data_IF_115942789504
#
_entry.id   IF_115942789504
#
_cell.length_a   1.000
_cell.length_b   1.000
_cell.length_c   1.000
_cell.angle_alpha   90.00
_cell.angle_beta   90.00
_cell.angle_gamma   90.00
#
_symmetry.space_group_name_H-M   'P 1'
#
loop_
_entity.id
_entity.type
_entity.pdbx_description
1 polymer ?
#
# COMPACT_ATOMS: atom_id res chain seq x y z
N UNK A 1 -14.59 -8.38 -20.46
CA UNK A 1 -14.77 -6.75 -20.09
C UNK A 1 -13.61 -6.33 -19.16
N UNK A 2 -12.96 -5.58 -19.99
CA UNK A 2 -11.86 -4.93 -19.24
C UNK A 2 -11.94 -3.65 -18.04
N UNK A 3 -13.30 -3.27 -17.45
CA UNK A 3 -13.15 -2.69 -16.77
C UNK A 3 -13.63 -3.67 -15.36
N UNK A 4 -14.03 -4.86 -15.38
CA UNK A 4 -14.46 -5.68 -14.86
C UNK A 4 -13.27 -6.22 -14.46
N UNK A 5 -11.98 -6.44 -14.69
CA UNK A 5 -10.98 -6.94 -14.40
C UNK A 5 -9.99 -6.25 -13.69
N UNK A 6 -10.03 -4.49 -14.49
CA UNK A 6 -9.95 -3.49 -13.15
C UNK A 6 -9.93 -3.42 -12.01
N UNK A 7 -11.43 -3.16 -12.05
CA UNK A 7 -12.37 -3.23 -10.44
C UNK A 7 -12.17 -4.29 -9.71
N UNK A 8 -12.00 -5.30 -10.13
CA UNK A 8 -11.53 -6.90 -9.67
C UNK A 8 -10.19 -6.41 -8.88
N UNK A 9 -9.11 -6.04 -9.29
CA UNK A 9 -7.85 -5.45 -9.28
C UNK A 9 -7.86 -4.45 -8.16
N UNK A 10 -8.10 -3.37 -8.56
CA UNK A 10 -8.19 -2.68 -7.70
C UNK A 10 -9.29 -2.98 -6.26
N UNK A 11 -10.34 -3.70 -6.15
CA UNK A 11 -10.68 -4.16 -5.14
C UNK A 11 -9.86 -5.62 -4.39
N UNK A 12 -9.24 -5.78 -4.91
CA UNK A 12 -7.93 -7.01 -4.39
C UNK A 12 -7.07 -5.86 -3.62
N UNK A 13 -6.16 -4.94 -4.26
CA UNK A 13 -5.67 -3.78 -3.49
C UNK A 13 -5.95 -3.36 -2.49
N UNK A 14 -6.90 -3.08 -2.17
CA UNK A 14 -7.64 -1.95 -1.22
C UNK A 14 -7.93 -3.09 -0.10
N UNK A 15 -8.24 -4.38 -0.69
CA UNK A 15 -8.06 -5.44 0.71
C UNK A 15 -7.16 -5.73 1.18
N UNK A 16 -6.11 -6.34 0.29
CA UNK A 16 -5.04 -6.22 1.19
C UNK A 16 -4.18 -4.74 1.67
N UNK A 17 -4.66 -4.01 1.23
CA UNK A 17 -3.62 -2.86 2.23
C UNK A 17 -4.92 -2.68 3.43
N UNK A 18 -6.13 -2.21 3.39
CA UNK A 18 -6.97 -2.45 4.89
C UNK A 18 -6.51 -3.69 5.94
N UNK A 19 -6.37 -4.70 5.46
CA UNK A 19 -5.46 -6.16 6.15
C UNK A 19 -4.19 -5.60 6.69
N UNK A 20 -3.54 -5.14 5.91
CA UNK A 20 -2.34 -4.44 6.35
C UNK A 20 -1.88 -3.50 7.32
N UNK A 21 -2.69 -2.27 7.13
CA UNK A 21 -2.74 -1.50 7.85
C UNK A 21 -3.25 -2.00 9.53
N UNK A 22 -4.67 -2.96 9.43
CA UNK A 22 -5.01 -3.41 10.77
C UNK A 22 -4.21 -4.23 11.30
N UNK A 23 -2.82 -5.05 10.89
CA UNK A 23 -1.89 -5.86 11.24
C UNK A 23 -1.04 -5.22 11.70
N UNK A 24 -0.54 -4.03 10.84
CA UNK A 24 0.61 -3.52 11.36
C UNK A 24 0.15 -2.35 12.22
N UNK A 25 -1.12 -2.02 12.58
CA UNK A 25 -1.48 -1.11 13.93
C UNK A 25 -0.98 0.47 13.01
N UNK A 26 -1.45 0.63 11.59
CA UNK A 26 -1.48 1.87 11.13
C UNK A 26 -0.28 1.91 10.39
N UNK A 27 0.95 0.69 10.65
CA UNK A 27 2.32 0.58 9.86
C UNK A 27 2.40 -0.05 8.55
N UNK A 28 3.12 0.45 7.55
CA UNK A 28 2.97 -0.77 6.31
C UNK A 28 4.59 -0.41 6.06
N UNK A 29 5.26 -1.61 5.56
CA UNK A 29 6.74 -1.18 4.35
C UNK A 29 6.28 -1.04 3.38
N UNK A 30 6.94 -0.26 1.79
CA UNK A 30 6.75 -0.92 0.32
C UNK A 30 7.07 -1.95 0.39
N UNK A 31 8.11 -3.18 0.82
CA UNK A 31 8.62 -4.23 0.97
C UNK A 31 7.40 -5.01 1.03
N UNK A 32 6.72 -5.08 2.17
CA UNK A 32 5.89 -5.84 2.62
C UNK A 32 4.56 -5.48 1.93
N UNK A 33 3.91 -4.77 1.54
CA UNK A 33 3.33 -4.66 0.51
C UNK A 33 3.39 -4.92 -1.11
N UNK A 34 4.30 -4.84 -1.73
CA UNK A 34 4.79 -5.66 -3.22
C UNK A 34 4.89 -6.80 -2.72
N UNK A 35 5.31 -7.66 -1.96
CA UNK A 35 5.48 -9.19 -1.34
C UNK A 35 4.24 -9.72 -1.74
N UNK A 36 2.93 -9.28 -0.48
CA UNK A 36 1.53 -9.59 -0.59
C UNK A 36 0.79 -9.44 -1.70
N UNK A 37 1.12 -8.21 -1.94
CA UNK A 37 0.19 -8.06 -3.21
C UNK A 37 0.93 -8.74 -4.67
N UNK A 38 1.56 -8.89 -4.75
CA UNK A 38 2.67 -9.19 -6.29
C UNK A 38 2.74 -8.87 -7.04
N UNK A 39 2.74 -7.12 -6.86
CA UNK A 39 3.05 -5.80 -7.67
C UNK A 39 4.91 -5.96 -7.91
N UNK A 40 4.65 -5.22 -9.06
CA UNK A 40 6.33 -5.03 -8.84
C UNK A 40 6.51 -3.88 -7.85
N UNK A 41 7.60 -3.30 -7.72
CA UNK A 41 8.25 -2.10 -6.23
C UNK A 41 7.36 -0.79 -6.28
N UNK A 42 7.78 -0.10 -8.25
CA UNK A 42 7.47 0.32 -8.63
C UNK A 42 5.81 0.76 -8.67
N UNK A 43 5.45 -0.21 -9.08
CA UNK A 43 3.64 -0.14 -8.73
C UNK A 43 2.75 0.15 -7.62
N UNK A 44 3.65 -0.88 -6.81
CA UNK A 44 2.99 -0.57 -5.22
C UNK A 44 4.02 0.26 -4.45
N UNK A 45 4.63 1.21 -4.85
CA UNK A 45 5.10 2.50 -4.50
C UNK A 45 4.09 3.51 -4.72
N UNK A 46 3.32 3.38 -6.27
CA UNK A 46 2.84 4.78 -6.62
C UNK A 46 1.06 4.22 -6.02
N UNK A 47 0.86 3.02 -5.76
CA UNK A 47 -0.19 3.20 -5.25
C UNK A 47 -0.26 3.10 -3.35
N UNK A 48 0.68 2.99 -2.45
CA UNK A 48 0.76 3.21 -1.07
C UNK A 48 0.90 5.00 -1.12
N UNK A 49 1.73 5.54 -2.18
CA UNK A 49 2.03 7.51 -2.40
C UNK A 49 0.22 7.57 -2.17
N UNK A 50 -0.28 7.38 -3.62
CA UNK A 50 -1.49 7.40 -3.84
C UNK A 50 -2.63 7.60 -2.41
N UNK A 51 -2.55 6.15 -1.89
CA UNK A 51 -3.48 5.99 -0.40
C UNK A 51 -2.72 7.25 0.46
N UNK A 52 -1.60 6.89 0.84
CA UNK A 52 -0.93 8.04 1.88
C UNK A 52 -1.69 9.34 1.60
N UNK A 53 -1.80 9.61 0.58
CA UNK A 53 -2.13 11.34 -0.04
C UNK A 53 -4.15 11.38 -0.08
N UNK A 54 -4.40 10.21 0.03
CA UNK A 54 -6.31 10.22 0.29
C UNK A 54 -6.27 10.45 1.93
N UNK A 55 -5.52 9.33 2.68
CA UNK A 55 -5.83 9.42 3.87
C UNK A 55 -4.67 10.16 4.77
N UNK A 56 -4.34 11.06 4.20
CA UNK A 56 -3.35 11.71 4.98
C UNK A 56 -1.74 11.17 5.57
N UNK A 57 -1.75 9.95 4.95
CA UNK A 57 -0.86 9.48 6.15
C UNK A 57 0.59 9.60 5.67
N UNK A 58 1.57 9.40 6.79
CA UNK A 58 2.92 10.43 6.66
C UNK A 58 3.91 9.12 6.14
N UNK A 59 4.58 9.45 5.67
CA UNK A 59 5.64 8.49 4.61
C UNK A 59 7.08 9.21 4.53
N UNK A 60 8.19 7.94 5.22
CA UNK A 60 9.22 8.32 5.99
C UNK A 60 9.91 7.02 5.12
N UNK A 61 11.50 7.82 4.31
CA UNK A 61 12.60 6.95 4.31
C UNK A 61 13.58 6.89 5.80
N UNK A 62 13.70 5.92 5.82
CA UNK A 62 14.41 5.27 7.10
C UNK A 62 15.76 5.38 6.95
N UNK A 63 17.04 5.67 7.71
CA UNK A 63 18.23 5.65 7.54
C UNK A 63 18.60 3.85 6.74
N UNK A 64 18.23 2.97 6.87
CA UNK A 64 18.57 1.12 6.33
C UNK A 64 17.34 1.70 4.99
N UNK A 65 17.32 3.31 4.25
CA UNK A 65 16.46 3.26 2.75
C UNK A 65 14.94 2.60 2.57
N UNK A 66 14.61 2.03 4.35
CA UNK A 66 13.32 1.37 3.85
C UNK A 66 12.34 2.77 3.83
N UNK A 67 11.12 2.43 3.24
CA UNK A 67 9.88 3.86 2.68
C UNK A 67 9.35 3.13 4.17
N UNK A 68 8.56 3.79 4.88
CA UNK A 68 7.26 3.41 6.00
C UNK A 68 6.22 4.46 5.75
N UNK A 69 4.81 3.85 5.53
CA UNK A 69 3.91 4.53 5.25
C UNK A 69 3.14 4.46 7.09
N UNK A 70 2.58 5.31 7.43
CA UNK A 70 1.55 5.37 8.77
C UNK A 70 0.14 5.95 8.76
N UNK A 71 -0.56 5.09 8.61
CA UNK A 71 -1.85 5.58 8.29
C UNK A 71 -2.22 5.67 9.84
N UNK A 72 -3.37 6.71 10.15
CA UNK A 72 -3.56 6.95 11.34
C UNK A 72 -5.06 6.03 11.41
N UNK A 73 -5.46 5.20 12.38
CA UNK A 73 -6.52 4.62 12.70
C UNK A 73 -6.56 4.59 14.55
#
# INVERSE_FOLDING_TARGET
>A
DKAALERSESDRLQSALYRLIKEGRGEITLVRFAMETRLSPDVAQRFLNSQAEIFNANCEIKDDGSILYHFHI
#
